data_IF_022985073714
#
_entry.id   IF_022985073714
#
_cell.length_a   1.000
_cell.length_b   1.000
_cell.length_c   1.000
_cell.angle_alpha   90.00
_cell.angle_beta   90.00
_cell.angle_gamma   90.00
#
_symmetry.space_group_name_H-M   'P 1'
#
loop_
_entity.id
_entity.type
_entity.pdbx_description
1 polymer ?
#
# COMPACT_ATOMS: atom_id res chain seq x y z
N UNK A 1 24.03 -9.68 43.51
CA UNK A 1 23.11 -8.75 43.37
C UNK A 1 23.09 -7.83 42.27
N UNK A 2 22.38 -8.15 41.13
CA UNK A 2 23.12 -7.00 39.91
C UNK A 2 21.26 -6.94 39.05
N UNK A 3 20.81 -6.72 39.77
CA UNK A 3 19.52 -6.45 38.60
C UNK A 3 19.18 -4.75 37.35
N UNK A 4 19.78 -5.72 36.54
CA UNK A 4 19.70 -4.77 35.25
C UNK A 4 18.16 -4.46 34.64
N UNK A 5 18.01 -3.41 35.01
CA UNK A 5 16.34 -2.62 34.65
C UNK A 5 16.41 -2.81 32.82
N UNK A 6 15.96 -4.14 32.14
CA UNK A 6 15.53 -3.89 30.99
C UNK A 6 14.54 -2.46 30.46
N UNK A 7 15.05 -1.86 29.48
CA UNK A 7 14.19 -0.46 28.95
C UNK A 7 12.94 -1.44 28.34
N UNK A 8 12.40 -0.85 28.60
CA UNK A 8 11.02 -0.96 27.95
C UNK A 8 10.90 -0.41 26.69
N UNK A 9 10.80 -1.72 25.54
CA UNK A 9 10.55 -0.93 24.00
C UNK A 9 9.49 -0.42 23.80
N UNK A 10 9.03 0.63 23.27
CA UNK A 10 7.89 1.08 22.54
C UNK A 10 7.72 0.63 20.80
N UNK A 11 6.85 -0.59 20.91
CA UNK A 11 6.27 -0.47 19.48
C UNK A 11 5.36 0.36 18.86
N UNK A 12 5.12 0.47 18.10
CA UNK A 12 4.31 1.75 17.56
C UNK A 12 4.27 0.95 16.14
N UNK A 13 3.03 0.82 15.82
CA UNK A 13 2.39 0.40 14.64
C UNK A 13 2.40 1.41 13.42
N UNK A 14 2.81 1.54 12.37
CA UNK A 14 2.07 2.36 11.15
C UNK A 14 0.97 1.43 10.63
N UNK A 15 0.43 2.41 10.36
CA UNK A 15 -1.13 2.19 9.57
C UNK A 15 -1.02 3.13 8.34
N UNK A 16 -0.94 2.29 7.24
CA UNK A 16 -1.11 2.73 5.91
C UNK A 16 -2.03 2.14 4.65
N UNK A 17 -3.35 2.98 4.41
CA UNK A 17 -4.06 2.38 3.61
C UNK A 17 -3.61 2.83 2.51
N UNK A 18 -3.33 2.05 1.48
CA UNK A 18 -2.90 2.30 -0.34
C UNK A 18 -4.44 2.17 -0.67
N UNK A 19 -5.17 3.04 -0.33
CA UNK A 19 -6.79 2.99 -1.18
C UNK A 19 -6.48 4.06 -2.42
N UNK A 20 -7.16 3.33 -3.82
CA UNK A 20 -7.14 3.28 -4.82
C UNK A 20 -8.78 3.68 -5.13
N UNK A 21 -9.50 4.28 -5.95
CA UNK A 21 -10.90 4.27 -6.12
C UNK A 21 -10.48 3.47 -7.88
N UNK A 22 -10.98 2.60 -8.41
CA UNK A 22 -11.59 2.08 -9.43
C UNK A 22 -12.69 3.05 -10.45
N UNK A 23 -11.82 3.44 -11.74
CA UNK A 23 -12.54 4.32 -12.30
C UNK A 23 -14.13 3.70 -13.25
N UNK A 24 -14.51 2.38 -13.05
CA UNK A 24 -15.14 1.65 -13.92
C UNK A 24 -16.73 1.53 -12.45
N UNK A 25 -16.12 1.21 -11.60
CA UNK A 25 -17.19 0.57 -10.21
C UNK A 25 -17.28 2.21 -9.47
N UNK A 26 -16.47 2.95 -9.05
CA UNK A 26 -16.27 3.71 -8.28
C UNK A 26 -16.02 3.11 -7.14
N UNK A 27 -15.62 1.71 -6.61
CA UNK A 27 -15.39 0.72 -5.52
C UNK A 27 -13.82 1.45 -5.16
N UNK A 28 -13.76 1.77 -3.86
CA UNK A 28 -12.57 2.25 -3.24
C UNK A 28 -11.79 0.20 -3.01
N UNK A 29 -10.51 0.30 -3.38
CA UNK A 29 -9.60 -0.87 -3.28
C UNK A 29 -8.66 -0.63 -2.60
N UNK A 30 -8.13 -1.63 -1.25
CA UNK A 30 -6.79 -1.30 -0.53
C UNK A 30 -5.76 -2.12 -1.42
N UNK A 31 -4.97 -1.42 -2.50
CA UNK A 31 -3.88 -2.21 -2.92
C UNK A 31 -2.93 -3.27 -1.83
N UNK A 32 -2.78 -2.54 -0.62
CA UNK A 32 -2.12 -3.31 -0.14
C UNK A 32 -2.71 -5.35 0.05
N UNK A 33 -3.65 -5.07 0.11
CA UNK A 33 -4.40 -6.60 0.04
C UNK A 33 -3.81 -7.07 -1.54
N UNK A 34 -3.74 -6.92 -2.27
CA UNK A 34 -3.22 -6.86 -3.54
C UNK A 34 -1.62 -7.10 -3.92
N UNK A 35 -0.63 -6.61 -2.87
CA UNK A 35 0.50 -6.25 -2.97
C UNK A 35 1.31 -7.90 -2.91
N UNK A 36 1.26 -8.29 -4.06
CA UNK A 36 1.73 -9.59 -3.89
C UNK A 36 2.93 -9.26 -4.46
N UNK A 37 4.46 -9.94 -3.44
CA UNK A 37 5.95 -9.15 -3.54
C UNK A 37 5.98 -8.27 -3.55
N UNK A 38 5.52 -7.23 -2.91
CA UNK A 38 5.80 -5.58 -2.68
C UNK A 38 5.76 -4.54 -3.81
N UNK A 39 4.90 -4.90 -5.09
CA UNK A 39 5.25 -4.10 -5.97
C UNK A 39 4.69 -2.60 -5.86
N UNK A 40 3.40 -3.07 -4.82
CA UNK A 40 2.98 -1.36 -4.58
C UNK A 40 3.62 -0.46 -3.41
N UNK A 41 3.95 -1.62 -2.45
CA UNK A 41 4.10 -1.31 -1.11
C UNK A 41 5.69 -0.90 -0.81
N UNK A 42 6.49 -1.31 -2.08
CA UNK A 42 7.87 -1.42 -1.84
C UNK A 42 7.85 -0.01 -2.47
N UNK A 43 7.41 0.44 -3.69
CA UNK A 43 7.36 2.11 -4.31
C UNK A 43 7.07 3.07 -3.83
N UNK A 44 5.82 2.72 -3.04
CA UNK A 44 5.17 3.87 -2.54
C UNK A 44 6.18 3.92 -0.64
N UNK A 45 7.20 3.04 -0.40
CA UNK A 45 7.61 3.66 0.68
C UNK A 45 8.70 3.86 0.49
N UNK A 46 9.31 3.85 -0.86
CA UNK A 46 10.39 4.37 -0.90
C UNK A 46 10.66 5.16 -1.78
N UNK A 47 9.52 6.06 -1.48
CA UNK A 47 9.32 7.46 -2.09
C UNK A 47 9.34 7.27 -3.97
N UNK A 48 9.06 6.65 -4.33
CA UNK A 48 9.00 5.63 -6.01
C UNK A 48 7.82 5.54 -6.13
N UNK A 49 6.77 6.23 -6.20
CA UNK A 49 5.99 6.18 -6.10
C UNK A 49 5.40 6.16 -7.46
N UNK A 50 6.20 7.48 -8.43
CA UNK A 50 6.19 6.87 -9.49
C UNK A 50 6.54 5.85 -10.95
N UNK A 51 7.01 4.79 -9.73
CA UNK A 51 7.29 3.71 -10.56
C UNK A 51 6.13 2.81 -10.89
N UNK A 52 4.83 3.30 -9.88
CA UNK A 52 3.89 2.80 -10.17
C UNK A 52 2.73 3.52 -11.12
N UNK A 53 2.83 4.21 -11.93
CA UNK A 53 2.45 4.89 -13.06
C UNK A 53 2.70 3.72 -14.56
N UNK A 54 1.73 3.53 -14.69
CA UNK A 54 1.80 2.50 -15.95
C UNK A 54 1.73 0.67 -15.27
N UNK A 55 1.53 0.22 -13.90
CA UNK A 55 1.34 -0.47 -13.28
C UNK A 55 -0.49 -0.75 -13.71
N UNK A 56 -0.66 -1.86 -14.23
CA UNK A 56 -1.95 -2.47 -14.49
C UNK A 56 -2.89 -3.23 -12.73
N UNK A 57 -3.60 -2.80 -12.40
CA UNK A 57 -4.56 -3.08 -11.42
C UNK A 57 -5.88 -3.96 -11.96
N UNK A 58 -6.33 -4.80 -11.24
CA UNK A 58 -6.92 -5.51 -11.62
C UNK A 58 -8.80 -5.34 -10.34
N UNK A 59 -9.92 -4.51 -10.72
CA UNK A 59 -10.72 -4.63 -9.60
C UNK A 59 -11.19 -5.97 -9.64
N UNK A 60 -11.62 -6.38 -7.90
CA UNK A 60 -12.23 -7.03 -7.54
C UNK A 60 -13.62 -7.04 -7.76
N UNK A 61 -14.42 -5.70 -7.76
CA UNK A 61 -15.98 -5.81 -7.66
C UNK A 61 -16.34 -5.56 -9.32
N UNK A 62 -15.60 -5.07 -10.33
CA UNK A 62 -16.31 -5.26 -11.69
C UNK A 62 -15.39 -5.83 -12.69
N UNK A 63 -14.17 -6.69 -12.34
CA UNK A 63 -13.31 -7.45 -12.75
C UNK A 63 -12.50 -6.87 -14.07
N UNK A 64 -13.06 -5.21 -13.90
CA UNK A 64 -11.83 -4.41 -15.03
C UNK A 64 -10.30 -4.35 -14.41
N UNK A 65 -9.70 -4.59 -15.39
CA UNK A 65 -8.44 -4.04 -15.55
C UNK A 65 -8.04 -2.53 -15.71
N UNK A 66 -7.41 -1.43 -14.81
CA UNK A 66 -7.06 -0.69 -15.28
C UNK A 66 -5.81 -0.04 -15.23
N UNK A 67 -5.37 1.31 -15.65
CA UNK A 67 -3.92 1.34 -15.27
C UNK A 67 -3.81 2.52 -14.43
N UNK A 68 -2.56 2.30 -13.61
CA UNK A 68 -2.16 3.94 -12.47
C UNK A 68 -1.90 4.81 -13.32
N UNK A 69 -2.37 5.62 -13.69
CA UNK A 69 -2.08 7.31 -14.24
C UNK A 69 -1.26 8.49 -13.19
N UNK A 70 -1.84 7.72 -12.06
CA UNK A 70 -0.85 9.17 -11.36
C UNK A 70 -1.33 8.97 -9.93
N UNK A 71 -0.12 9.17 -9.02
CA UNK A 71 -0.34 8.53 -7.50
C UNK A 71 -0.10 10.32 -7.03
N UNK A 72 -1.53 10.92 -6.64
CA UNK A 72 -1.54 11.85 -5.65
C UNK A 72 -1.55 11.57 -4.02
N UNK A 73 -0.69 12.08 -3.43
CA UNK A 73 -0.40 12.24 -1.72
C UNK A 73 -1.06 13.70 -1.04
#
# INVERSE_FOLDING_TARGET
MGLSTFGRKHTYALDENMEIDCPYCNAELDLSDHDKNRCFSGPIFNNRSDDLVGETVNCPDCEKEFIIENVGF
#
